data_IF_904954045856
#
_entry.id   IF_904954045856
#
_cell.length_a   1.000
_cell.length_b   1.000
_cell.length_c   1.000
_cell.angle_alpha   90.00
_cell.angle_beta   90.00
_cell.angle_gamma   90.00
#
_symmetry.space_group_name_H-M   'P 1'
#
loop_
_entity.id
_entity.type
_entity.pdbx_description
1 polymer ?
#
# COMPACT_ATOMS: atom_id res chain seq x y z
N UNK A 1 -5.44 8.66 -36.16
CA UNK A 1 -5.20 6.93 -36.61
C UNK A 1 -3.95 6.46 -37.17
N UNK A 2 -4.53 7.39 -38.32
CA UNK A 2 -3.23 7.16 -39.51
C UNK A 2 -1.69 6.89 -39.14
N UNK A 3 -1.42 8.09 -38.09
CA UNK A 3 0.08 8.71 -38.07
C UNK A 3 0.51 7.60 -36.82
N UNK A 4 0.30 7.03 -36.39
CA UNK A 4 0.46 6.08 -35.12
C UNK A 4 -0.01 7.04 -33.43
N UNK A 5 -0.31 8.37 -33.58
CA UNK A 5 -0.36 9.27 -32.25
C UNK A 5 -1.76 8.84 -31.43
N UNK A 6 -2.65 7.93 -31.96
CA UNK A 6 -3.84 7.35 -30.71
C UNK A 6 -4.21 6.30 -30.91
N UNK A 7 -4.22 6.09 -29.40
CA UNK A 7 -4.51 4.77 -28.94
C UNK A 7 -5.54 4.85 -27.68
N UNK A 8 -6.61 3.58 -27.97
CA UNK A 8 -7.40 2.98 -27.29
C UNK A 8 -7.03 2.54 -25.98
N UNK A 9 -7.60 3.20 -24.86
CA UNK A 9 -6.99 2.73 -23.31
C UNK A 9 -8.12 3.12 -22.42
N UNK A 10 -8.24 2.99 -21.18
CA UNK A 10 -8.91 2.89 -19.91
C UNK A 10 -7.49 3.77 -19.09
N UNK A 11 -7.56 5.21 -19.09
CA UNK A 11 -6.76 5.19 -17.99
C UNK A 11 -7.17 6.41 -16.96
N UNK A 12 -7.41 6.23 -15.68
CA UNK A 12 -7.80 7.22 -14.94
C UNK A 12 -7.80 9.08 -15.10
N UNK A 13 -8.71 9.62 -15.03
CA UNK A 13 -8.21 11.18 -15.50
C UNK A 13 -9.66 11.28 -14.16
N UNK A 14 -8.83 13.05 -14.07
CA UNK A 14 -9.89 14.04 -13.14
C UNK A 14 -10.90 14.20 -13.91
N UNK A 15 -12.36 13.52 -12.47
CA UNK A 15 -13.93 13.54 -13.32
C UNK A 15 -14.77 14.74 -12.42
N UNK A 16 -15.01 15.81 -12.73
CA UNK A 16 -15.91 16.80 -12.14
C UNK A 16 -17.41 15.58 -12.21
N UNK A 17 -17.80 15.37 -11.15
CA UNK A 17 -18.94 14.74 -10.30
C UNK A 17 -19.85 15.66 -10.59
N UNK A 18 -20.38 17.39 -10.37
CA UNK A 18 -21.10 18.26 -10.58
C UNK A 18 -20.88 18.50 -12.56
N UNK A 19 -19.80 18.55 -13.14
CA UNK A 19 -19.72 19.07 -14.17
C UNK A 19 -20.67 17.63 -15.27
N UNK A 20 -19.84 16.48 -14.61
CA UNK A 20 -20.07 15.41 -15.67
C UNK A 20 -19.17 14.78 -16.76
N UNK A 21 -17.72 15.45 -16.90
CA UNK A 21 -17.03 15.19 -17.50
C UNK A 21 -15.66 15.20 -16.96
N UNK A 22 -14.32 14.97 -17.75
CA UNK A 22 -13.01 14.59 -17.47
C UNK A 22 -12.72 16.07 -17.36
N UNK A 23 -11.70 16.35 -16.62
CA UNK A 23 -11.03 17.60 -16.24
C UNK A 23 -9.42 17.57 -16.88
N UNK A 24 -8.99 18.97 -17.72
CA UNK A 24 -7.54 18.73 -17.97
C UNK A 24 -7.00 19.26 -16.56
N UNK A 25 -5.75 19.31 -16.39
CA UNK A 25 -4.37 19.29 -15.16
C UNK A 25 -4.85 20.63 -15.01
N UNK A 26 -4.91 21.31 -16.15
CA UNK A 26 -4.97 22.88 -16.40
C UNK A 26 -6.49 23.54 -15.81
N UNK A 27 -7.08 22.75 -15.47
CA UNK A 27 -8.77 23.20 -14.86
C UNK A 27 -8.89 22.40 -13.31
N UNK A 28 -7.58 21.90 -12.74
CA UNK A 28 -7.99 21.31 -11.49
C UNK A 28 -7.67 22.59 -10.82
N UNK A 29 -8.70 22.90 -9.96
CA UNK A 29 -7.58 24.18 -8.80
C UNK A 29 -7.26 23.27 -7.31
N UNK A 30 -5.99 23.84 -6.63
CA UNK A 30 -5.87 22.97 -5.41
C UNK A 30 -7.15 24.17 -4.31
N UNK A 31 -7.60 22.96 -2.93
CA UNK A 31 -8.03 23.67 -1.81
C UNK A 31 -7.89 22.84 -0.64
N UNK A 32 -7.44 23.78 0.70
CA UNK A 32 -7.13 22.64 1.46
C UNK A 32 -8.06 21.96 2.16
N UNK A 33 -8.30 20.63 2.46
CA UNK A 33 -9.42 19.58 2.75
C UNK A 33 -9.06 18.60 3.84
N UNK A 34 -9.82 18.49 4.69
CA UNK A 34 -9.43 17.47 5.73
C UNK A 34 -10.18 16.42 5.79
N UNK A 35 -9.25 15.23 5.28
CA UNK A 35 -9.63 14.22 4.98
C UNK A 35 -9.34 13.06 6.30
N UNK A 36 -9.97 12.27 6.27
CA UNK A 36 -9.73 11.08 6.96
C UNK A 36 -8.32 10.39 6.71
N UNK A 37 -7.83 9.81 7.52
CA UNK A 37 -6.74 8.90 7.06
C UNK A 37 -6.77 7.58 7.96
N UNK A 38 -6.90 6.41 7.67
CA UNK A 38 -6.81 5.20 7.87
C UNK A 38 -5.67 4.39 7.91
N UNK A 39 -5.04 3.24 8.75
CA UNK A 39 -4.21 1.97 8.46
C UNK A 39 -5.09 1.15 8.43
N UNK A 40 -4.54 -0.22 7.54
CA UNK A 40 -4.98 -1.37 7.15
C UNK A 40 -4.41 -2.16 6.76
N UNK A 41 -4.38 -3.44 8.45
CA UNK A 41 -3.71 -4.20 8.42
C UNK A 41 -4.73 -5.69 7.08
N UNK A 42 -3.38 -5.51 6.16
CA UNK A 42 -3.81 -7.20 5.09
C UNK A 42 -3.07 -8.21 5.62
N UNK A 43 -3.71 -9.14 6.17
CA UNK A 43 -3.24 -10.50 6.61
C UNK A 43 -2.31 -11.09 5.51
N UNK A 44 -1.51 -12.07 6.00
CA UNK A 44 -0.78 -12.52 5.08
C UNK A 44 -1.43 -14.05 5.14
N UNK A 45 -1.21 -14.71 3.71
CA UNK A 45 -1.85 -15.73 3.15
C UNK A 45 -0.78 -16.60 3.61
N UNK A 46 0.31 -16.67 3.30
CA UNK A 46 1.33 -17.44 3.91
C UNK A 46 2.23 -17.08 4.72
N UNK A 47 2.10 -17.27 6.20
CA UNK A 47 2.94 -16.64 7.19
C UNK A 47 4.54 -17.10 7.13
N UNK A 48 4.31 -18.45 6.87
CA UNK A 48 5.73 -19.75 7.09
C UNK A 48 6.67 -18.99 6.06
N UNK A 49 6.27 -18.46 4.50
CA UNK A 49 6.90 -17.86 3.78
C UNK A 49 7.74 -16.58 4.04
N UNK A 50 6.60 -15.57 4.78
CA UNK A 50 7.36 -14.62 5.54
C UNK A 50 8.09 -14.67 6.52
N UNK A 51 7.82 -15.80 7.45
CA UNK A 51 9.07 -15.83 8.67
C UNK A 51 10.18 -16.69 8.01
N UNK A 52 10.09 -16.98 7.01
CA UNK A 52 11.48 -17.67 6.26
C UNK A 52 12.30 -16.14 5.75
N UNK A 53 11.50 -15.30 5.02
CA UNK A 53 11.90 -14.00 4.58
C UNK A 53 12.63 -13.22 5.64
N UNK A 54 12.12 -13.01 7.10
CA UNK A 54 12.72 -12.69 7.93
C UNK A 54 13.43 -13.32 8.74
N UNK A 55 13.69 -14.68 8.83
CA UNK A 55 14.91 -15.15 9.34
C UNK A 55 14.24 -15.62 10.68
N UNK A 56 12.67 -15.91 11.34
CA UNK A 56 12.26 -15.66 12.50
C UNK A 56 11.61 -16.62 12.42
N UNK A 57 11.51 -17.59 13.27
CA UNK A 57 11.21 -19.22 13.88
C UNK A 57 9.98 -18.63 14.28
N UNK A 58 9.74 -17.96 15.43
CA UNK A 58 9.00 -17.69 16.65
C UNK A 58 7.92 -16.01 15.98
N UNK A 59 7.09 -16.12 15.58
CA UNK A 59 5.71 -14.97 15.91
C UNK A 59 4.33 -15.23 16.33
N UNK A 60 4.11 -14.78 17.50
CA UNK A 60 2.85 -14.75 18.05
C UNK A 60 1.73 -13.80 17.05
N UNK A 61 0.76 -14.83 16.94
CA UNK A 61 -0.12 -14.66 15.80
C UNK A 61 -0.45 -13.96 14.67
N UNK A 62 -0.86 -13.61 13.69
CA UNK A 62 -1.10 -13.54 12.30
C UNK A 62 -0.10 -12.32 12.15
N UNK A 63 0.67 -12.67 11.26
CA UNK A 63 1.60 -11.15 10.31
C UNK A 63 0.61 -10.39 9.21
N UNK A 64 0.48 -9.77 9.41
CA UNK A 64 0.59 -8.80 8.26
C UNK A 64 0.84 -7.26 7.88
N UNK A 65 0.74 -6.90 6.37
CA UNK A 65 1.59 -5.82 5.92
C UNK A 65 0.35 -4.36 5.95
N UNK A 66 0.63 -3.64 6.88
CA UNK A 66 -0.41 -2.30 7.08
C UNK A 66 -0.02 -1.15 6.37
N UNK A 67 -0.92 -1.24 5.13
CA UNK A 67 -1.36 0.25 4.16
C UNK A 67 -1.36 1.14 5.19
N UNK A 68 -1.48 2.30 4.42
CA UNK A 68 -2.15 4.19 5.18
C UNK A 68 -2.54 4.43 3.56
N UNK A 69 -4.03 5.12 3.83
CA UNK A 69 -4.74 5.93 2.94
C UNK A 69 -5.62 6.79 3.39
N UNK A 70 -5.19 7.72 2.66
CA UNK A 70 -6.64 9.10 3.14
C UNK A 70 -7.87 8.92 2.23
N UNK A 71 -7.60 8.13 1.80
CA UNK A 71 -8.98 7.97 0.55
C UNK A 71 -9.42 6.14 0.49
N UNK A 72 -10.02 6.22 2.08
CA UNK A 72 -10.12 5.04 2.49
C UNK A 72 -11.69 4.56 1.41
N UNK A 73 -12.38 5.34 0.59
CA UNK A 73 -13.32 5.16 -0.57
C UNK A 73 -12.82 4.17 -1.79
N UNK A 74 -11.48 4.81 -1.96
CA UNK A 74 -11.20 3.64 -2.92
C UNK A 74 -9.99 2.36 -2.75
N UNK A 75 -10.30 1.95 -1.40
CA UNK A 75 -10.37 0.34 -0.83
C UNK A 75 -10.89 -0.55 -1.86
N UNK A 76 -12.07 -0.67 -1.74
CA UNK A 76 -12.67 -2.09 -2.79
C UNK A 76 -11.93 -2.17 -3.88
N UNK A 77 -11.38 -0.92 -4.34
CA UNK A 77 -10.83 -0.89 -5.94
C UNK A 77 -8.95 -1.06 -5.99
N UNK A 78 -8.86 -1.88 -4.64
CA UNK A 78 -7.45 -2.52 -4.50
C UNK A 78 -7.21 -3.53 -5.05
N UNK A 79 -6.16 -4.05 -6.01
CA UNK A 79 -5.87 -5.12 -6.68
C UNK A 79 -4.19 -5.36 -6.17
N UNK A 80 -3.51 -4.76 -5.26
CA UNK A 80 -2.12 -4.44 -5.16
C UNK A 80 -1.69 -3.86 -3.50
N UNK A 81 -0.47 -4.34 -3.23
CA UNK A 81 0.17 -3.85 -2.19
C UNK A 81 1.35 -2.59 -2.66
N UNK A 82 1.71 -1.77 -2.97
CA UNK A 82 3.05 -1.22 -3.26
C UNK A 82 3.72 -0.95 -2.05
N UNK A 83 4.91 -1.37 -2.01
CA UNK A 83 6.25 -1.15 -1.61
C UNK A 83 7.33 -0.90 -2.44
N UNK A 84 8.37 0.17 -1.99
CA UNK A 84 9.73 0.03 -2.27
C UNK A 84 10.87 -0.86 -2.14
N UNK A 85 11.26 -0.91 -3.37
CA UNK A 85 12.17 -2.27 -2.95
C UNK A 85 13.57 -1.74 -2.63
N UNK A 86 13.78 -1.05 -2.31
CA UNK A 86 15.13 -0.35 -1.54
C UNK A 86 14.48 0.18 0.03
N UNK A 87 13.74 0.34 0.64
CA UNK A 87 13.44 0.53 1.47
C UNK A 87 13.72 -0.88 2.68
N UNK A 88 14.13 -0.92 3.57
CA UNK A 88 14.25 -2.01 5.40
C UNK A 88 12.96 -2.01 5.78
N UNK A 89 12.19 -2.91 5.73
CA UNK A 89 10.73 -3.21 6.21
C UNK A 89 10.71 -4.11 7.71
N UNK A 90 10.42 -3.54 8.68
CA UNK A 90 10.54 -3.99 9.90
C UNK A 90 9.36 -4.97 9.55
N UNK A 91 9.54 -6.24 10.78
CA UNK A 91 8.24 -7.55 10.84
C UNK A 91 8.40 -6.52 12.70
N UNK A 92 6.80 -6.08 13.28
CA UNK A 92 7.25 -5.35 14.40
C UNK A 92 6.02 -6.55 15.11
N UNK A 93 6.13 -7.56 16.46
CA UNK A 93 5.38 -7.33 17.11
C UNK A 93 4.63 -6.92 18.38
N UNK A 94 3.43 -7.20 17.70
CA UNK A 94 2.66 -5.86 18.87
C UNK A 94 1.20 -6.83 19.64
N UNK A 95 1.15 -6.65 20.87
CA UNK A 95 0.01 -7.36 21.53
C UNK A 95 -0.60 -8.67 20.90
N UNK A 96 0.13 -9.53 20.34
CA UNK A 96 -0.74 -11.14 20.17
C UNK A 96 -0.60 -11.08 18.68
N UNK A 97 0.21 -10.29 17.97
CA UNK A 97 -0.07 -10.11 16.42
C UNK A 97 1.13 -9.62 15.92
N UNK A 98 1.33 -9.50 14.91
CA UNK A 98 2.89 -8.86 13.79
C UNK A 98 2.34 -8.00 13.06
N UNK A 99 2.88 -7.13 12.88
CA UNK A 99 2.62 -6.06 11.82
C UNK A 99 4.23 -5.77 11.23
N UNK A 100 4.26 -5.46 9.69
CA UNK A 100 5.30 -5.46 8.99
C UNK A 100 4.71 -3.82 8.11
N UNK A 101 5.96 -2.62 8.50
CA UNK A 101 6.00 -1.56 8.38
C UNK A 101 7.29 -1.26 7.97
N UNK A 102 7.59 0.09 7.24
CA UNK A 102 8.71 0.38 6.50
C UNK A 102 9.16 0.92 7.99
N UNK A 103 10.61 0.44 7.92
CA UNK A 103 11.73 0.27 9.89
C UNK A 103 11.79 1.63 9.82
N UNK A 104 11.82 3.16 8.82
CA UNK A 104 12.00 4.28 9.56
C UNK A 104 10.53 4.78 10.31
N UNK A 105 9.40 4.15 9.63
CA UNK A 105 8.71 4.96 10.09
C UNK A 105 7.37 3.79 11.06
N UNK A 106 8.04 2.81 11.63
CA UNK A 106 7.76 1.80 13.06
C UNK A 106 7.34 2.95 14.07
N UNK A 107 7.91 3.83 14.89
CA UNK A 107 8.52 4.48 16.09
C UNK A 107 7.19 5.58 15.64
N UNK A 108 6.65 5.98 14.08
CA UNK A 108 5.43 7.44 14.36
C UNK A 108 4.25 6.87 14.30
N UNK A 109 4.10 5.70 13.23
CA UNK A 109 3.11 4.34 13.40
C UNK A 109 2.60 3.78 14.63
N UNK A 110 3.69 3.45 15.63
CA UNK A 110 3.31 3.05 16.80
C UNK A 110 2.74 3.93 17.94
N UNK A 111 3.25 5.53 18.35
CA UNK A 111 3.03 6.22 18.41
C UNK A 111 1.30 6.64 18.24
N UNK A 112 1.25 6.91 16.51
CA UNK A 112 -0.01 7.23 16.01
C UNK A 112 -1.46 6.06 16.52
N UNK A 113 -0.82 4.86 16.43
CA UNK A 113 -1.88 3.80 17.09
C UNK A 113 -2.00 3.91 18.65
N UNK A 114 -0.97 4.58 19.72
CA UNK A 114 -0.67 4.49 20.70
C UNK A 114 -0.35 3.16 21.35
N UNK A 115 0.30 2.49 20.30
CA UNK A 115 0.92 1.15 21.25
C UNK A 115 2.31 1.56 21.69
N UNK A 116 3.01 1.24 22.85
CA UNK A 116 3.91 1.69 23.68
C UNK A 116 4.90 0.86 23.78
N UNK A 117 4.58 -0.75 23.85
CA UNK A 117 5.13 -2.22 24.38
C UNK A 117 5.19 -2.99 22.78
N UNK A 118 6.34 -2.93 22.11
CA UNK A 118 6.82 -3.74 20.53
C UNK A 118 8.25 -3.99 20.65
N UNK A 119 8.39 -4.99 19.56
CA UNK A 119 9.72 -5.62 19.29
C UNK A 119 9.80 -5.42 17.84
N UNK A 120 11.18 -5.18 17.27
CA UNK A 120 10.76 -5.73 16.08
C UNK A 120 11.47 -7.14 15.80
N UNK A 121 11.57 -7.62 15.39
CA UNK A 121 11.90 -9.36 15.31
C UNK A 121 12.54 -9.24 14.34
N UNK A 122 12.70 -8.73 13.41
CA UNK A 122 13.61 -8.67 11.88
C UNK A 122 13.17 -7.89 11.09
N UNK A 123 14.41 -7.77 9.80
CA UNK A 123 13.94 -6.62 8.93
C UNK A 123 14.75 -7.33 7.49
N UNK A 124 13.36 -6.58 6.40
CA UNK A 124 14.79 -7.26 5.58
C UNK A 124 13.94 -6.25 4.23
N UNK A 125 14.52 -6.04 2.73
CA UNK A 125 14.37 -5.22 1.76
C UNK A 125 13.15 -5.60 1.38
N UNK A 126 12.65 -4.54 1.13
CA UNK A 126 11.19 -4.83 0.10
C UNK A 126 11.04 -5.09 -0.77
N UNK A 127 12.44 -5.27 -2.11
CA UNK A 127 12.59 -6.44 -2.99
C UNK A 127 11.67 -7.90 -2.45
N UNK A 128 12.43 -8.30 -0.96
CA UNK A 128 12.45 -9.64 -0.27
C UNK A 128 10.78 -10.25 -0.17
N UNK A 129 9.70 -9.06 -0.66
CA UNK A 129 8.55 -9.34 0.08
C UNK A 129 7.37 -9.34 -1.64
N UNK A 130 8.30 -8.90 -2.68
CA UNK A 130 7.61 -8.99 -3.65
C UNK A 130 7.13 -10.06 -4.16
N UNK A 131 5.46 -10.21 -4.74
CA UNK A 131 4.73 -11.13 -5.02
C UNK A 131 4.16 -11.98 -3.76
N UNK A 132 4.30 -11.93 -2.64
CA UNK A 132 4.14 -12.52 -1.28
C UNK A 132 2.51 -11.56 -1.57
N UNK A 133 1.49 -12.53 -0.79
CA UNK A 133 0.00 -12.51 -0.86
C UNK A 133 -0.57 -12.32 0.40
N UNK A 134 -1.33 -11.30 0.55
CA UNK A 134 -1.83 -11.08 1.52
C UNK A 134 -3.60 -10.81 1.25
N UNK A 135 -4.27 -11.25 2.22
CA UNK A 135 -5.90 -11.08 2.33
C UNK A 135 -6.15 -9.58 2.37
N UNK A 136 -6.89 -9.11 0.97
CA UNK A 136 -7.92 -7.87 1.01
C UNK A 136 -8.71 -8.13 2.11
N UNK A 137 -9.03 -7.21 3.15
CA UNK A 137 -9.46 -6.58 4.36
C UNK A 137 -11.07 -7.16 4.53
N UNK A 138 -11.70 -7.03 3.13
CA UNK A 138 -13.36 -7.30 3.03
C UNK A 138 -13.63 -7.66 2.20
N UNK A 139 -13.23 -7.54 0.74
CA UNK A 139 -13.76 -8.21 -0.47
C UNK A 139 -13.21 -9.94 -0.71
N UNK A 140 -12.90 -10.30 0.34
CA UNK A 140 -12.34 -12.01 -0.04
C UNK A 140 -11.70 -12.58 -1.21
N UNK A 141 -10.60 -11.61 -1.57
CA UNK A 141 -9.51 -12.48 -2.52
C UNK A 141 -8.11 -11.83 -1.99
N UNK A 142 -7.17 -12.78 -2.69
CA UNK A 142 -5.79 -11.89 -2.20
C UNK A 142 -5.16 -10.83 -2.91
N UNK A 143 -4.39 -10.10 -2.67
CA UNK A 143 -3.20 -9.28 -3.74
C UNK A 143 -2.02 -9.37 -3.20
N UNK A 144 -1.19 -9.33 -4.60
CA UNK A 144 0.16 -9.47 -3.74
C UNK A 144 0.70 -7.90 -3.59
N UNK A 145 1.56 -8.58 -2.70
CA UNK A 145 2.69 -7.38 -2.69
C UNK A 145 3.18 -6.63 -4.04
N UNK A 146 3.83 -5.80 -4.71
CA UNK A 146 4.39 -5.27 -5.86
C UNK A 146 5.59 -4.42 -5.63
N UNK A 147 6.10 -3.80 -6.43
CA UNK A 147 7.63 -2.31 -6.02
C UNK A 147 6.97 -1.51 -7.16
N UNK A 148 7.21 -0.43 -6.27
CA UNK A 148 6.52 1.09 -6.76
C UNK A 148 7.85 1.81 -5.96
N UNK A 149 7.96 2.80 -7.00
CA UNK A 149 8.90 3.63 -6.74
C UNK A 149 8.36 5.06 -5.93
N UNK A 150 7.15 4.75 -6.16
CA UNK A 150 6.43 6.33 -5.78
C UNK A 150 6.17 6.37 -3.81
N UNK A 151 6.49 5.09 -3.47
CA UNK A 151 6.42 5.35 -2.00
C UNK A 151 7.24 5.63 -1.31
N UNK A 152 6.84 6.77 -0.37
CA UNK A 152 7.73 7.20 0.52
C UNK A 152 7.79 7.28 1.66
N UNK A 153 8.94 7.87 2.81
CA UNK A 153 9.20 7.40 3.87
C UNK A 153 8.48 8.77 4.65
N UNK A 154 7.53 9.82 3.93
CA UNK A 154 7.37 11.30 4.41
C UNK A 154 6.18 11.09 5.62
N UNK A 155 5.37 9.74 5.39
CA UNK A 155 3.90 9.49 5.92
C UNK A 155 3.75 7.82 5.86
N UNK A 156 2.44 8.07 6.76
CA UNK A 156 1.88 6.66 6.66
C UNK A 156 3.14 5.43 7.07
N UNK A 157 2.98 4.33 6.59
CA UNK A 157 3.47 3.34 6.86
C UNK A 157 4.59 2.85 6.09
N UNK A 158 5.03 3.21 4.77
CA UNK A 158 5.61 2.51 3.49
C UNK A 158 5.21 1.86 3.00
N UNK A 159 3.90 1.08 2.99
CA UNK A 159 2.69 0.76 2.05
C UNK A 159 1.52 1.28 1.75
N UNK A 160 1.57 1.09 -0.14
CA UNK A 160 0.34 1.67 -0.34
C UNK A 160 -0.72 1.23 -1.22
N UNK A 161 -1.48 1.08 -0.75
CA UNK A 161 -2.92 0.21 -1.40
C UNK A 161 -2.81 0.85 -2.92
N UNK A 162 -2.54 -0.24 -3.80
CA UNK A 162 -2.45 0.34 -5.50
C UNK A 162 -3.93 -0.19 -5.63
N UNK A 163 -5.35 0.76 -6.40
CA UNK A 163 -6.06 0.86 -7.05
C UNK A 163 -5.77 1.66 -8.47
N UNK A 164 -5.51 0.75 -9.22
CA UNK A 164 -4.70 1.38 -10.52
C UNK A 164 -6.24 2.37 -11.48
N UNK A 165 -7.88 2.16 -11.01
CA UNK A 165 -8.44 2.77 -11.78
C UNK A 165 -8.45 4.22 -11.15
N UNK A 166 -7.66 4.77 -10.02
CA UNK A 166 -8.33 5.87 -9.11
C UNK A 166 -6.67 6.71 -9.26
N UNK A 167 -5.75 6.14 -9.36
CA UNK A 167 -4.35 7.35 -9.22
C UNK A 167 -3.62 6.73 -10.96
N UNK A 168 -2.84 7.63 -10.82
CA UNK A 168 -2.38 7.99 -12.16
C UNK A 168 -0.35 6.95 -12.12
N UNK A 169 -0.16 6.74 -10.40
CA UNK A 169 0.91 6.50 -10.44
C UNK A 169 0.66 4.50 -10.01
N UNK A 170 -0.88 4.18 -9.60
CA UNK A 170 -1.08 3.03 -9.42
C UNK A 170 -1.41 2.56 -10.68
N UNK A 171 -2.30 3.49 -11.77
CA UNK A 171 -2.01 2.73 -13.01
C UNK A 171 -0.80 2.13 -14.08
N UNK A 172 0.17 3.13 -14.00
CA UNK A 172 1.20 2.52 -14.46
C UNK A 172 1.95 1.74 -13.58
N UNK A 173 1.90 1.37 -12.53
CA UNK A 173 2.36 0.08 -11.61
C UNK A 173 1.88 -1.12 -11.89
N UNK A 174 0.22 -0.87 -12.02
CA UNK A 174 -0.68 -1.89 -12.04
C UNK A 174 -0.48 -2.39 -13.56
N UNK A 175 0.43 -1.80 -14.51
CA UNK A 175 0.21 -2.26 -16.01
C UNK A 175 1.40 -2.60 -16.24
N UNK A 176 2.57 -3.40 -15.51
CA UNK A 176 3.71 -3.63 -15.15
C UNK A 176 3.22 -4.78 -14.58
N UNK A 177 2.59 -5.42 -13.69
CA UNK A 177 2.54 -6.48 -13.60
C UNK A 177 0.66 -7.12 -13.74
#
# INVERSE_FOLDING_TARGET
IGNGHLHKGAKPVHWCVDCRSALAEAEVEYYDKTSPSIDVAFQAVDQDALKAKFAVSNVNGPISLVIWTTTPWTLPANRAISIAPDFDYALVQIDGQAVILAKDLVESVMQRIGVTDYTILGTVKGAELELLRFTHPFMGFDVPAILGDHVTLDAGTGAVHTAPGHGPDDYVIGQKY
#
